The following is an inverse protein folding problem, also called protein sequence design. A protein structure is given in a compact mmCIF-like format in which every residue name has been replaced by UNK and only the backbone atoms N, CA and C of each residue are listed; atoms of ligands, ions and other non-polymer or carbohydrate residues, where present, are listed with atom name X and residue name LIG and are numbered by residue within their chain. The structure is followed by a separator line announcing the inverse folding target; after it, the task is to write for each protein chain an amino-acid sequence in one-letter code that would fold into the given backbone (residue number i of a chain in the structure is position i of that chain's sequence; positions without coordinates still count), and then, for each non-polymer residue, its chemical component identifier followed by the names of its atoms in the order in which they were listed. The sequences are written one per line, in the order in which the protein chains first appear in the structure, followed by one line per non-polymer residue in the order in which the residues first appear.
data_IF_116192707186
#
_entry.id   IF_116192707186
#
_cell.length_a   1.000
_cell.length_b   1.000
_cell.length_c   1.000
_cell.angle_alpha   90.00
_cell.angle_beta   90.00
_cell.angle_gamma   90.00
#
_symmetry.space_group_name_H-M   'P 1'
#
loop_
_entity.id
_entity.type
_entity.pdbx_description
1 polymer ?
#
# COMPACT_ATOMS: atom_id res chain seq x y z
N UNK A 1 5.44 -5.96 19.88
CA UNK A 1 4.25 -6.15 18.78
C UNK A 1 4.27 -5.42 17.72
N UNK A 2 3.88 -5.62 16.55
CA UNK A 2 3.87 -4.59 15.09
C UNK A 2 2.36 -4.43 15.11
N UNK A 3 2.19 -3.20 14.32
CA UNK A 3 0.66 -2.80 14.18
C UNK A 3 0.53 -2.61 12.63
N UNK A 4 -0.11 -3.49 11.99
CA UNK A 4 -0.92 -3.30 10.55
C UNK A 4 -1.85 -2.62 10.53
N UNK A 5 -1.44 -1.09 10.05
CA UNK A 5 -2.85 -0.26 9.69
C UNK A 5 -3.41 -0.47 8.66
N UNK A 6 -4.85 -1.02 8.44
CA UNK A 6 -4.98 -1.15 6.68
C UNK A 6 -6.59 -0.64 6.40
N UNK A 7 -7.07 -0.44 5.45
CA UNK A 7 -8.14 -0.29 5.20
C UNK A 7 -8.43 0.80 3.88
N UNK A 8 -9.21 1.16 3.61
CA UNK A 8 -9.80 2.12 2.10
C UNK A 8 -8.79 3.14 1.85
N UNK A 9 -8.32 3.88 0.98
CA UNK A 9 -8.25 5.15 0.89
C UNK A 9 -9.35 5.91 1.72
N UNK A 10 -8.88 6.72 2.30
CA UNK A 10 -9.87 8.31 3.68
C UNK A 10 -10.23 7.07 4.45
N UNK A 11 -9.80 5.99 4.78
CA UNK A 11 -10.41 5.71 5.81
C UNK A 11 -10.77 5.96 7.30
N UNK A 12 -9.26 6.98 7.32
CA UNK A 12 -8.72 7.51 8.58
C UNK A 12 -7.15 7.28 9.05
N UNK A 13 -6.74 6.07 8.24
CA UNK A 13 -5.96 5.41 8.48
C UNK A 13 -4.42 5.89 9.67
N UNK A 14 -4.36 7.48 9.09
CA UNK A 14 -3.36 8.63 9.34
C UNK A 14 -3.57 9.22 11.12
N UNK A 15 -4.79 9.05 10.54
CA UNK A 15 -5.22 9.57 12.00
C UNK A 15 -5.41 8.04 13.18
N UNK A 16 -5.22 7.08 12.96
CA UNK A 16 -4.99 6.06 13.85
C UNK A 16 -3.93 5.84 13.96
N UNK A 17 -2.99 5.94 13.00
CA UNK A 17 -1.73 5.90 13.19
C UNK A 17 -0.92 6.79 13.86
N UNK A 18 -1.42 7.98 14.42
CA UNK A 18 -1.00 9.21 15.52
C UNK A 18 -1.91 9.06 17.08
N UNK A 19 -2.52 7.87 16.61
CA UNK A 19 -3.21 7.75 18.13
C UNK A 19 -1.94 6.51 18.60
N UNK A 20 -1.50 5.93 17.63
CA UNK A 20 -0.97 4.62 17.87
C UNK A 20 0.42 4.79 18.45
N UNK A 21 1.11 5.83 17.53
CA UNK A 21 2.29 6.32 17.67
C UNK A 21 2.26 7.28 19.18
N UNK A 22 1.49 8.15 19.15
CA UNK A 22 1.02 8.68 20.68
C UNK A 22 0.94 7.27 21.87
N UNK A 23 0.44 6.05 21.70
CA UNK A 23 0.53 5.28 22.96
C UNK A 23 1.47 4.62 23.12
N UNK A 24 2.17 3.91 21.38
CA UNK A 24 3.03 3.58 21.45
C UNK A 24 4.35 3.91 20.90
N UNK A 25 5.27 5.34 22.02
CA UNK A 25 5.95 6.15 21.59
C UNK A 25 7.84 5.48 21.34
N UNK A 26 7.64 4.27 21.80
CA UNK A 26 8.65 3.33 21.35
C UNK A 26 8.68 2.77 19.85
N UNK A 27 7.54 2.64 19.01
CA UNK A 27 7.34 1.95 17.75
C UNK A 27 7.95 3.34 16.83
N UNK A 28 8.51 2.59 15.79
CA UNK A 28 9.16 3.23 14.62
C UNK A 28 7.81 2.73 13.89
N UNK A 29 7.08 4.26 13.06
CA UNK A 29 6.32 4.64 12.28
C UNK A 29 6.52 3.86 10.74
N UNK A 30 6.17 3.46 10.28
CA UNK A 30 6.66 3.70 8.45
C UNK A 30 5.21 3.82 7.89
N UNK A 31 4.80 5.32 7.09
CA UNK A 31 4.10 5.49 6.59
C UNK A 31 4.00 5.17 4.87
N UNK A 32 2.93 5.10 4.02
CA UNK A 32 3.22 5.17 3.06
C UNK A 32 4.09 5.26 1.88
N UNK A 33 4.89 5.00 1.25
CA UNK A 33 5.97 5.36 0.41
C UNK A 33 7.32 5.69 1.20
N UNK A 34 7.38 5.51 2.79
CA UNK A 34 8.41 5.85 3.41
C UNK A 34 9.11 3.70 2.70
N UNK A 35 10.34 4.15 2.92
CA UNK A 35 11.24 2.90 3.60
C UNK A 35 10.70 2.17 3.97
N UNK A 36 9.90 0.86 3.69
CA UNK A 36 9.42 -0.16 4.41
C UNK A 36 9.79 -1.32 4.65
N UNK A 37 10.39 -2.07 6.02
CA UNK A 37 11.09 -3.51 5.55
C UNK A 37 10.03 -4.52 4.98
N UNK A 38 8.99 -4.26 4.93
CA UNK A 38 8.01 -5.71 3.76
C UNK A 38 7.44 -5.16 3.22
N UNK A 39 6.90 -3.49 2.62
CA UNK A 39 6.03 -3.43 1.50
C UNK A 39 7.10 -2.46 0.22
N UNK A 40 6.98 -2.64 -0.84
CA UNK A 40 7.81 -1.36 -1.69
C UNK A 40 6.57 -0.88 -2.44
N UNK A 41 5.48 -0.26 -1.84
CA UNK A 41 4.59 0.41 -2.82
C UNK A 41 5.07 2.09 -2.91
N UNK A 42 4.69 2.63 -4.40
CA UNK A 42 5.75 3.84 -4.58
C UNK A 42 7.16 4.13 -4.17
N UNK A 43 8.03 2.52 -4.50
CA UNK A 43 9.10 3.16 -4.40
C UNK A 43 10.10 2.49 -6.30
N UNK A 44 11.01 2.92 -6.14
CA UNK A 44 11.45 1.57 -7.54
C UNK A 44 12.76 0.68 -6.91
N UNK A 45 12.75 -0.32 -7.21
CA UNK A 45 13.40 -1.76 -6.95
C UNK A 45 14.08 -2.41 -7.94
N UNK A 46 15.40 -1.07 -7.98
CA UNK A 46 16.43 -1.66 -9.14
C UNK A 46 17.65 -2.06 -8.84
N UNK A 47 18.27 -3.04 -9.74
CA UNK A 47 19.66 -3.22 -9.69
C UNK A 47 20.75 -2.09 -9.20
N UNK A 48 22.15 -2.43 -8.91
CA UNK A 48 23.05 -1.66 -8.75
C UNK A 48 23.32 -0.49 -9.62
N UNK A 49 23.41 -1.35 -10.54
CA UNK A 49 23.62 -0.74 -12.19
C UNK A 49 22.85 0.09 -12.85
N UNK A 50 21.18 0.09 -12.20
CA UNK A 50 20.43 0.37 -12.90
C UNK A 50 20.47 2.07 -12.19
N UNK A 51 20.61 2.21 -10.93
CA UNK A 51 20.80 3.12 -9.99
C UNK A 51 21.73 3.78 -10.17
N UNK A 52 23.03 3.42 -10.50
CA UNK A 52 24.12 4.24 -11.06
C UNK A 52 23.57 5.35 -12.29
N UNK A 53 22.94 4.65 -13.04
CA UNK A 53 22.31 4.87 -14.23
C UNK A 53 21.33 6.02 -14.43
N UNK A 54 20.67 5.87 -13.19
CA UNK A 54 19.77 6.85 -12.11
C UNK A 54 20.54 7.83 -12.03
N UNK A 55 21.22 7.85 -11.33
CA UNK A 55 22.26 8.91 -10.23
C UNK A 55 23.09 9.63 -11.83
N UNK A 56 23.61 9.19 -13.00
CA UNK A 56 24.42 9.88 -13.81
C UNK A 56 22.98 10.70 -14.83
N UNK A 57 21.64 10.08 -15.03
CA UNK A 57 20.73 10.62 -15.68
C UNK A 57 20.01 11.57 -15.10
N UNK A 58 19.95 11.46 -13.60
CA UNK A 58 19.33 12.98 -13.09
C UNK A 58 20.35 13.46 -12.04
N UNK A 59 21.55 13.94 -12.30
CA UNK A 59 22.43 14.32 -11.35
C UNK A 59 22.60 15.48 -10.97
N UNK A 60 21.48 16.33 -10.95
CA UNK A 60 21.17 17.93 -10.53
C UNK A 60 20.30 17.17 -8.89
N UNK A 61 19.55 15.79 -8.71
CA UNK A 61 18.78 14.82 -8.06
C UNK A 61 19.85 14.26 -6.97
N UNK A 62 20.71 13.95 -7.26
CA UNK A 62 22.07 12.63 -6.72
C UNK A 62 21.81 12.94 -5.73
N UNK A 63 22.17 13.77 -4.62
CA UNK A 63 21.77 14.21 -3.26
C UNK A 63 20.73 13.75 -2.53
N UNK A 64 19.38 14.16 -3.51
CA UNK A 64 18.12 13.60 -2.92
C UNK A 64 17.76 12.00 -2.98
N UNK A 65 18.37 11.71 -3.97
CA UNK A 65 17.71 10.08 -4.30
C UNK A 65 18.97 9.18 -3.59
N UNK A 66 20.25 9.61 -3.77
CA UNK A 66 21.49 9.21 -2.19
C UNK A 66 20.60 8.73 -1.03
N UNK A 67 19.37 10.16 -0.48
CA UNK A 67 19.40 10.39 0.91
C UNK A 67 18.05 9.45 1.28
N UNK A 68 17.21 9.10 0.10
CA UNK A 68 15.90 8.54 0.04
C UNK A 68 16.32 6.97 -0.66
N UNK A 69 17.49 6.30 -0.70
CA UNK A 69 17.92 5.62 -1.32
C UNK A 69 18.04 4.51 0.19
N UNK A 70 17.56 2.93 -0.31
CA UNK A 70 18.41 1.93 0.53
C UNK A 70 18.91 0.68 -0.27
N UNK A 71 19.79 0.03 0.58
CA UNK A 71 20.25 -1.15 0.44
C UNK A 71 19.94 -2.36 0.25
N UNK A 72 19.46 -3.13 -0.41
CA UNK A 72 18.79 -4.29 -0.24
C UNK A 72 19.81 -6.06 -0.89
N UNK A 73 20.80 -5.97 -0.62
CA UNK A 73 21.64 -7.00 -0.97
C UNK A 73 22.43 -6.62 -2.73
N UNK A 74 21.44 -7.61 -3.21
CA UNK A 74 22.03 -6.88 -4.92
C UNK A 74 20.91 -5.78 -5.14
N UNK A 75 20.23 -5.26 -4.77
CA UNK A 75 18.91 -4.23 -4.90
C UNK A 75 19.51 -3.04 -4.38
N UNK A 76 18.98 -1.91 -5.32
CA UNK A 76 18.43 -1.02 -4.46
C UNK A 76 16.90 -0.08 -4.39
N UNK A 77 16.43 -0.03 -3.24
CA UNK A 77 15.55 0.75 -2.79
C UNK A 77 15.37 2.69 -3.34
N UNK A 78 14.41 2.44 -4.41
CA UNK A 78 14.61 4.44 -4.54
C UNK A 78 12.97 5.12 -3.23
N UNK A 79 13.06 5.34 -2.43
CA UNK A 79 11.76 6.00 -2.54
C UNK A 79 11.56 7.40 -2.94
N UNK A 80 11.10 7.21 -4.38
CA UNK A 80 11.21 7.98 -5.02
C UNK A 80 10.07 9.55 -5.37
N UNK A 81 8.68 8.93 -4.65
CA UNK A 81 7.80 9.91 -4.43
C UNK A 81 7.83 10.50 -3.11
N UNK A 82 9.12 10.55 -2.19
CA UNK A 82 9.41 11.50 -1.22
C UNK A 82 10.68 12.63 -1.98
N UNK A 83 10.87 12.55 -3.38
CA UNK A 83 11.53 13.56 -3.48
C UNK A 83 10.80 14.24 -4.04
N UNK A 84 10.86 15.70 -3.68
CA UNK A 84 9.35 16.77 -4.17
C UNK A 84 10.58 17.34 -5.39
N UNK A 85 10.10 17.43 -6.48
CA UNK A 85 11.30 18.13 -7.15
C UNK A 85 10.07 18.36 -8.99
N UNK A 86 10.72 19.46 -9.48
CA UNK A 86 10.10 19.91 -10.80
C UNK A 86 10.87 19.17 -12.13
N UNK A 87 12.04 18.51 -11.89
CA UNK A 87 12.99 17.57 -13.11
C UNK A 87 11.85 16.98 -13.63
N UNK A 88 11.53 17.91 -14.54
CA UNK A 88 11.00 16.93 -16.18
C UNK A 88 11.23 15.29 -16.14
N UNK A 89 9.90 14.21 -16.22
CA UNK A 89 10.06 12.38 -16.57
C UNK A 89 10.82 12.18 -15.10
N UNK A 90 11.67 12.50 -13.81
CA UNK A 90 11.87 11.99 -12.88
C UNK A 90 11.48 10.93 -12.31
N UNK A 91 10.04 11.38 -11.63
CA UNK A 91 8.32 10.28 -10.94
C UNK A 91 8.37 9.33 -11.92
N UNK A 92 8.24 9.64 -13.23
CA UNK A 92 7.56 9.06 -13.93
C UNK A 92 8.39 8.23 -14.91
N UNK A 93 10.01 7.95 -15.55
CA UNK A 93 10.90 7.07 -15.28
C UNK A 93 11.37 6.27 -14.05
N UNK A 94 10.96 6.88 -12.69
CA UNK A 94 11.57 6.07 -11.64
C UNK A 94 9.85 4.98 -11.62
N UNK A 95 8.69 5.43 -11.52
CA UNK A 95 7.74 4.86 -11.61
C UNK A 95 7.86 3.04 -12.36
N UNK A 96 8.32 3.47 -13.58
CA UNK A 96 8.36 2.18 -14.35
C UNK A 96 9.19 1.17 -13.78
N UNK A 97 9.99 1.47 -12.64
CA UNK A 97 10.60 0.36 -11.39
C UNK A 97 10.49 -0.25 -10.78
N UNK A 98 8.73 0.05 -9.94
CA UNK A 98 8.36 -0.44 -8.61
C UNK A 98 7.56 -1.77 -9.68
N UNK A 99 7.57 -2.75 -8.18
CA UNK A 99 7.13 -4.12 -8.40
C UNK A 99 5.44 -4.10 -8.84
N UNK A 100 4.80 -2.89 -8.74
CA UNK A 100 3.56 -3.10 -8.86
C UNK A 100 2.45 -2.86 -10.36
N UNK A 101 1.52 -2.78 -10.70
CA UNK A 101 1.41 -2.50 -11.78
C UNK A 101 1.36 -3.25 -13.24
N UNK A 102 1.78 -4.36 -13.14
CA UNK A 102 2.05 -5.98 -13.65
C UNK A 102 3.86 -5.37 -14.27
N UNK A 103 4.36 -4.37 -13.80
CA UNK A 103 5.78 -4.01 -14.01
C UNK A 103 6.74 -5.41 -14.20
N UNK A 104 6.52 -6.32 -12.76
CA UNK A 104 7.10 -7.50 -12.78
C UNK A 104 6.47 -8.59 -13.16
N UNK A 105 6.93 -9.98 -13.52
CA UNK A 105 5.72 -10.80 -13.53
C UNK A 105 5.32 -11.63 -12.20
N UNK A 106 4.01 -11.97 -12.01
CA UNK A 106 3.41 -12.43 -10.80
C UNK A 106 4.13 -13.47 -10.22
N UNK A 107 5.19 -14.02 -10.72
CA UNK A 107 6.12 -15.21 -9.74
C UNK A 107 6.80 -14.26 -9.42
N UNK A 108 7.58 -13.11 -9.57
CA UNK A 108 8.47 -12.14 -9.23
C UNK A 108 8.01 -10.72 -8.26
N UNK A 109 6.58 -10.78 -8.60
CA UNK A 109 6.15 -10.22 -7.77
C UNK A 109 5.71 -10.75 -6.13
N UNK A 110 5.19 -11.96 -6.56
CA UNK A 110 4.94 -13.37 -5.01
C UNK A 110 6.14 -13.46 -4.58
N UNK A 111 7.40 -13.64 -5.12
CA UNK A 111 8.44 -13.55 -4.62
C UNK A 111 9.29 -13.19 -4.08
N UNK A 112 9.24 -11.66 -4.63
CA UNK A 112 9.83 -10.51 -3.97
C UNK A 112 8.92 -10.17 -2.53
N UNK A 113 7.56 -9.69 -2.72
CA UNK A 113 6.81 -9.92 -1.03
C UNK A 113 7.00 -10.98 -0.17
N UNK A 114 6.98 -12.32 -0.73
CA UNK A 114 7.36 -13.37 0.26
C UNK A 114 8.77 -12.99 1.16
N UNK A 115 10.02 -13.02 -0.13
CA UNK A 115 11.59 -12.69 0.84
C UNK A 115 11.07 -11.68 1.44
N UNK A 116 10.32 -10.38 1.59
CA UNK A 116 10.90 -9.45 2.35
C UNK A 116 10.31 -10.18 3.79
N UNK A 117 8.71 -10.06 3.63
CA UNK A 117 7.68 -10.69 5.14
C UNK A 117 9.02 -11.89 5.24
N UNK A 118 9.71 -12.93 5.18
CA UNK A 118 10.61 -14.06 5.41
C UNK A 118 11.85 -12.97 5.99
N UNK A 119 12.47 -12.21 5.83
CA UNK A 119 13.64 -11.43 6.26
C UNK A 119 13.46 -10.90 7.14
N UNK A 120 12.08 -9.89 7.44
CA UNK A 120 11.55 -9.23 8.81
C UNK A 120 11.77 -10.03 9.70
N UNK A 121 12.43 -9.18 10.65
CA UNK A 121 12.41 -9.98 11.88
C UNK A 121 12.37 -8.69 12.77
N UNK A 122 11.66 -7.47 12.86
CA UNK A 122 11.24 -6.53 13.41
C UNK A 122 10.55 -6.74 14.58
N UNK A 123 10.30 -5.43 15.45
CA UNK A 123 9.69 -5.68 16.44
C UNK A 123 9.25 -3.78 16.78
N UNK A 124 8.06 -3.65 17.58
CA UNK A 124 7.81 -2.45 17.35
C UNK A 124 7.67 -1.21 16.60
N UNK A 125 6.82 -1.99 15.53
CA UNK A 125 6.78 -1.26 14.27
C UNK A 125 4.93 -0.91 14.03
N UNK A 126 4.91 0.52 13.39
CA UNK A 126 3.17 0.52 12.82
C UNK A 126 3.71 1.16 11.67
N UNK A 127 2.82 -0.22 10.58
CA UNK A 127 2.87 0.48 9.16
C UNK A 127 1.94 0.29 8.51
N UNK A 128 1.64 1.48 7.65
CA UNK A 128 0.42 1.96 6.93
C UNK A 128 0.79 1.22 5.73
N UNK A 129 -0.13 0.88 5.22
CA UNK A 129 -1.22 -0.04 3.80
C UNK A 129 0.04 -1.00 3.61
N UNK A 130 0.77 -2.12 4.59
CA UNK A 130 2.10 -2.63 4.05
C UNK A 130 1.42 -3.76 4.37
N UNK A 131 0.39 -4.50 3.84
CA UNK A 131 -0.36 -6.03 4.07
C UNK A 131 -1.27 -6.28 3.09
N UNK A 132 -2.45 -5.43 3.03
CA UNK A 132 -3.47 -5.49 2.18
C UNK A 132 -3.45 -4.43 1.12
N UNK A 133 -3.81 -3.39 1.25
CA UNK A 133 -3.82 -2.17 0.12
C UNK A 133 -3.39 -2.13 -0.96
N UNK A 134 -2.37 -2.26 -1.11
CA UNK A 134 -1.59 -2.13 -2.24
C UNK A 134 -1.50 -3.98 -3.31
N UNK A 135 -1.15 -4.54 -2.26
CA UNK A 135 -0.88 -6.08 -2.59
C UNK A 135 -2.42 -6.60 -3.06
N UNK A 136 -3.55 -6.64 -2.99
CA UNK A 136 -4.84 -6.55 -2.68
C UNK A 136 -4.89 -6.05 -4.18
N UNK A 137 -5.08 -5.04 -3.97
CA UNK A 137 -5.60 -3.76 -4.96
C UNK A 137 -4.97 -4.09 -7.03
N UNK A 138 -3.08 -4.20 -6.56
CA UNK A 138 -2.53 -4.79 -7.22
C UNK A 138 -3.00 -6.35 -8.22
N UNK A 139 -3.26 -7.03 -7.78
CA UNK A 139 -4.06 -8.42 -7.83
C UNK A 139 -5.38 -8.57 -8.39
N UNK A 140 -6.14 -7.83 -7.65
CA UNK A 140 -7.18 -7.50 -8.52
C UNK A 140 -6.96 -6.61 -9.77
N UNK A 141 -6.55 -5.71 -9.87
CA UNK A 141 -6.96 -4.83 -10.75
C UNK A 141 -5.75 -5.19 -12.15
N UNK A 142 -4.80 -5.45 -11.67
CA UNK A 142 -3.15 -5.89 -12.85
C UNK A 142 -3.19 -6.73 -13.25
N UNK A 143 -3.05 -7.80 -11.90
CA UNK A 143 -2.86 -9.32 -12.10
C UNK A 143 -4.40 -9.81 -12.72
N UNK A 144 -5.47 -9.38 -12.37
CA UNK A 144 -6.71 -9.87 -12.66
C UNK A 144 -6.79 -11.29 -11.85
N UNK A 145 -6.48 -11.22 -10.99
CA UNK A 145 -6.75 -12.44 -10.13
C UNK A 145 -7.97 -12.76 -9.15
N UNK A 146 -8.38 -14.03 -9.26
CA UNK A 146 -9.67 -14.33 -8.69
C UNK A 146 -9.69 -14.48 -7.03
N UNK A 147 -10.69 -13.73 -6.42
CA UNK A 147 -10.37 -14.37 -4.90
C UNK A 147 -9.96 -15.32 -4.17
N UNK A 148 -9.88 -16.94 -5.02
CA UNK A 148 -10.22 -17.81 -4.25
C UNK A 148 -8.01 -17.74 -4.84
N UNK A 149 -7.67 -17.27 -5.95
CA UNK A 149 -6.19 -16.93 -6.29
C UNK A 149 -5.25 -16.21 -4.83
N UNK A 150 -6.23 -14.93 -4.67
CA UNK A 150 -5.65 -14.07 -3.50
C UNK A 150 -5.83 -14.37 -1.83
N UNK A 151 -6.67 -15.36 -1.45
CA UNK A 151 -6.75 -16.14 -0.71
C UNK A 151 -5.84 -17.10 -0.35
N UNK A 152 -5.36 -17.82 -1.59
CA UNK A 152 -4.23 -18.77 -2.03
C UNK A 152 -2.98 -18.07 -1.67
N UNK A 153 -2.84 -16.94 -1.84
CA UNK A 153 -1.48 -16.05 -1.71
C UNK A 153 -1.44 -15.75 -0.07
N UNK A 154 -2.39 -15.35 0.65
CA UNK A 154 -2.33 -14.92 1.76
C UNK A 154 -2.32 -15.89 2.73
N UNK A 155 -3.12 -17.17 2.43
CA UNK A 155 -2.94 -18.70 3.22
C UNK A 155 -1.09 -18.98 2.90
N UNK A 156 -0.40 -18.60 2.04
CA UNK A 156 0.82 -19.00 2.02
C UNK A 156 1.57 -18.05 2.72
N UNK A 157 1.45 -16.77 2.65
CA UNK A 157 2.35 -15.41 3.30
C UNK A 157 1.84 -15.87 4.70
N UNK A 158 0.29 -16.03 5.46
CA UNK A 158 -0.08 -16.19 6.43
C UNK A 158 1.15 -16.86 7.02
N UNK A 159 1.65 -18.46 6.72
CA UNK A 159 2.19 -19.57 7.01
C UNK A 159 3.95 -18.88 7.07
N UNK A 160 4.13 -17.84 6.49
CA UNK A 160 5.50 -17.01 6.30
C UNK A 160 5.34 -16.22 7.86
N UNK A 161 4.36 -15.51 7.89
CA UNK A 161 4.12 -14.43 9.23
C UNK A 161 4.14 -15.74 10.35
N UNK A 162 3.00 -16.83 10.33
CA UNK A 162 3.31 -17.51 11.78
C UNK A 162 3.88 -17.00 12.98
N UNK A 163 4.46 -16.93 13.37
CA UNK A 163 5.51 -16.53 14.34
C UNK A 163 6.26 -15.46 14.26
N UNK A 164 5.80 -14.74 13.07
CA UNK A 164 5.73 -12.59 13.73
C UNK A 164 4.81 -12.39 14.90
N UNK A 165 5.10 -11.51 15.25
CA UNK A 165 4.06 -10.45 16.31
C UNK A 165 4.29 -9.48 15.94
N UNK A 166 2.63 -9.45 15.40
CA UNK A 166 1.65 -8.60 14.51
C UNK A 166 0.34 -8.65 14.90
N UNK A 167 -0.08 -7.92 14.88
CA UNK A 167 -1.86 -7.05 14.78
C UNK A 167 -2.01 -6.45 13.56
N UNK A 168 -3.45 -6.48 13.54
CA UNK A 168 -4.05 -5.70 12.14
C UNK A 168 -5.01 -5.04 12.55
N UNK A 169 -4.81 -3.39 12.46
CA UNK A 169 -5.82 -2.56 13.07
C UNK A 169 -6.11 -2.60 11.53
N UNK A 170 -7.79 -2.84 11.38
CA UNK A 170 -8.27 -2.75 9.60
C UNK A 170 -9.88 -1.77 9.75
N UNK A 171 -9.58 -0.39 9.35
CA UNK A 171 -10.41 0.74 9.45
C UNK A 171 -11.38 -0.07 8.28
N UNK A 172 -12.59 -0.23 8.90
CA UNK A 172 -13.92 -0.86 7.64
C UNK A 172 -15.00 0.12 7.48
N UNK A 173 -15.14 0.84 6.62
CA UNK A 173 -16.10 2.20 6.15
C UNK A 173 -17.77 1.45 6.01
N UNK A 174 -18.60 1.35 6.43
CA UNK A 174 -19.93 1.21 6.68
C UNK A 174 -20.40 1.85 5.21
N UNK A 175 -19.85 2.92 4.89
CA UNK A 175 -21.00 3.48 3.26
C UNK A 175 -19.17 3.67 2.99
N UNK A 176 -19.07 3.13 2.18
CA UNK A 176 -17.88 3.26 0.92
C UNK A 176 -18.05 4.20 0.25
N UNK A 177 -19.55 4.67 -0.58
CA UNK A 177 -19.57 5.61 -1.48
C UNK A 177 -19.17 7.01 -0.76
N UNK A 178 -19.84 7.15 0.74
CA UNK A 178 -19.68 8.05 1.63
C UNK A 178 -18.61 8.46 1.80
N UNK A 179 -17.77 7.68 2.26
CA UNK A 179 -15.91 7.91 2.25
C UNK A 179 -15.48 8.34 1.30
N UNK A 180 -15.62 7.70 0.09
CA UNK A 180 -15.18 8.10 -1.36
C UNK A 180 -15.53 9.46 -1.34
N UNK A 181 -16.60 9.69 -1.11
CA UNK A 181 -16.90 11.39 -1.31
C UNK A 181 -16.22 12.75 -0.29
N UNK A 182 -16.17 12.03 1.11
CA UNK A 182 -15.87 12.59 2.14
C UNK A 182 -14.01 12.97 1.09
N UNK A 183 -13.47 11.96 0.65
CA UNK A 183 -11.91 12.16 0.15
C UNK A 183 -11.65 12.82 -1.07
N UNK A 184 -12.86 12.56 -2.07
CA UNK A 184 -12.74 13.97 -2.64
C UNK A 184 -12.53 15.46 -2.19
N UNK A 185 -13.50 15.70 -1.47
CA UNK A 185 -13.29 16.77 -1.14
C UNK A 185 -12.23 17.30 -0.24
N UNK A 186 -11.72 16.60 0.29
CA UNK A 186 -10.55 16.50 1.30
C UNK A 186 -9.05 16.39 0.33
N UNK A 187 -9.45 16.14 -0.98
CA UNK A 187 -8.43 16.01 -1.55
C UNK A 187 -8.35 16.85 -3.31
N UNK A 188 -9.43 17.52 -2.79
CA UNK A 188 -9.40 18.93 -3.76
C UNK A 188 -8.45 20.26 -3.20
N UNK A 189 -7.95 21.17 -4.61
CA UNK A 189 -7.49 22.04 -4.34
C UNK A 189 -8.09 23.08 -3.54
N UNK A 190 -7.47 24.01 -3.47
CA UNK A 190 -8.22 25.46 -2.51
C UNK A 190 -9.24 26.05 -3.49
N UNK A 191 -9.28 25.76 -4.75
CA UNK A 191 -10.83 25.77 -5.44
C UNK A 191 -11.23 25.28 -5.77
N UNK A 192 -11.74 24.29 -4.90
CA UNK A 192 -12.43 23.39 -4.64
C UNK A 192 -12.47 22.19 -6.07
N UNK A 193 -11.66 21.87 -6.92
CA UNK A 193 -11.20 21.35 -7.78
C UNK A 193 -10.46 19.61 -7.33
N UNK A 194 -11.40 18.65 -8.43
CA UNK A 194 -11.38 17.55 -7.74
C UNK A 194 -9.93 17.26 -8.59
N UNK A 195 -8.56 16.78 -7.54
CA UNK A 195 -7.26 16.72 -8.05
C UNK A 195 -6.80 14.60 -7.75
N UNK A 196 -7.44 13.99 -6.96
CA UNK A 196 -7.21 12.63 -6.60
C UNK A 196 -8.35 12.03 -7.49
N UNK A 197 -9.52 12.60 -7.30
CA UNK A 197 -10.74 11.44 -7.86
C UNK A 197 -10.26 11.29 -9.56
N UNK A 198 -10.63 12.37 -9.94
CA UNK A 198 -10.17 11.70 -11.98
C UNK A 198 -8.80 10.70 -11.70
N UNK A 199 -7.99 10.83 -11.24
CA UNK A 199 -6.74 10.20 -11.38
C UNK A 199 -7.18 8.50 -10.84
N UNK A 200 -7.85 8.38 -9.38
CA UNK A 200 -8.15 7.21 -9.15
C UNK A 200 -8.91 6.80 -10.19
N UNK A 201 -10.15 6.95 -11.43
CA UNK A 201 -10.92 6.88 -11.58
C UNK A 201 -10.03 6.76 -13.05
N UNK A 202 -9.37 7.50 -13.64
CA UNK A 202 -8.31 6.59 -14.65
C UNK A 202 -7.62 5.38 -14.25
N UNK A 203 -7.20 5.42 -13.22
CA UNK A 203 -6.10 4.43 -12.99
C UNK A 203 -7.05 2.74 -12.74
N UNK A 204 -8.60 3.24 -12.21
CA UNK A 204 -9.39 2.22 -12.72
C UNK A 204 -9.64 1.95 -13.95
N UNK A 205 -10.22 2.63 -14.82
CA UNK A 205 -10.67 2.59 -16.04
C UNK A 205 -9.73 1.92 -17.11
N UNK A 206 -8.49 2.54 -17.04
CA UNK A 206 -7.18 1.71 -17.11
C UNK A 206 -6.34 0.71 -17.05
N UNK A 207 -7.22 0.16 -15.99
CA UNK A 207 -6.55 -1.58 -15.35
C UNK A 207 -6.98 -2.62 -16.52
N UNK A 208 -6.20 -3.42 -16.09
CA UNK A 208 -6.35 -4.72 -16.98
C UNK A 208 -7.69 -5.04 -16.59
N UNK A 209 -8.15 -5.61 -15.00
CA UNK A 209 -9.23 -5.82 -14.76
C UNK A 209 -10.86 -5.41 -15.61
N UNK A 210 -10.50 -3.63 -15.30
CA UNK A 210 -11.70 -3.07 -16.08
C UNK A 210 -11.68 -2.73 -17.24
N UNK A 211 -10.87 -3.38 -18.07
CA UNK A 211 -10.65 -3.54 -19.35
C UNK A 211 -11.33 -4.80 -20.05
N UNK A 212 -11.20 -6.32 -19.05
CA UNK A 212 -10.91 -7.46 -19.39
C UNK A 212 -12.82 -7.74 -18.66
N UNK A 213 -13.33 -7.29 -17.82
CA UNK A 213 -14.64 -7.15 -17.12
C UNK A 213 -15.58 -6.56 -18.48
N UNK A 214 -15.22 -5.14 -18.82
CA UNK A 214 -16.27 -4.29 -19.94
C UNK A 214 -16.64 -3.13 -19.24
N UNK A 215 -15.75 -3.25 -17.44
CA UNK A 215 -16.38 -2.12 -16.19
C UNK A 215 -15.85 -1.17 -16.55
N UNK A 216 -16.43 0.21 -16.16
CA UNK A 216 -15.78 1.53 -16.48
C UNK A 216 -17.10 2.71 -15.37
N UNK A 217 -16.20 3.75 -14.75
CA UNK A 217 -16.80 4.47 -14.04
C UNK A 217 -17.42 4.63 -12.63
N UNK A 218 -17.53 6.05 -12.06
CA UNK A 218 -17.69 5.87 -11.01
C UNK A 218 -18.03 5.07 -9.90
N UNK A 219 -19.56 4.13 -10.46
CA UNK A 219 -20.25 2.91 -9.62
C UNK A 219 -19.43 2.02 -9.84
N UNK A 220 -18.55 1.40 -10.80
CA UNK A 220 -17.80 0.07 -10.64
C UNK A 220 -16.59 0.42 -10.12
N UNK A 221 -16.06 1.77 -9.78
CA UNK A 221 -14.89 1.99 -9.28
C UNK A 221 -15.79 2.00 -7.43
N UNK A 222 -16.46 2.39 -7.02
CA UNK A 222 -16.92 2.21 -5.72
C UNK A 222 -17.46 0.71 -5.24
N UNK A 223 -17.84 0.12 -6.51
CA UNK A 223 -17.84 -1.60 -6.35
C UNK A 223 -16.80 -2.37 -5.87
N UNK A 224 -15.94 -1.81 -6.88
CA UNK A 224 -14.25 -2.42 -6.93
C UNK A 224 -14.16 -2.16 -5.20
N UNK A 225 -14.42 -0.82 -4.48
CA UNK A 225 -13.90 -0.54 -3.38
C UNK A 225 -14.32 -1.53 -2.41
N UNK A 226 -15.97 -1.88 -2.67
CA UNK A 226 -16.48 -2.54 -1.45
C UNK A 226 -15.93 -3.98 -1.70
N UNK A 227 -16.17 -4.60 -2.85
CA UNK A 227 -15.60 -5.82 -2.89
C UNK A 227 -14.11 -6.04 -1.80
N UNK A 228 -13.17 -5.31 -2.45
CA UNK A 228 -11.78 -5.32 -1.81
C UNK A 228 -12.11 -5.08 -0.21
N UNK A 229 -13.11 -3.97 0.21
CA UNK A 229 -12.74 -3.96 2.02
C UNK A 229 -13.53 -5.43 2.44
N UNK A 230 -14.35 -6.45 1.82
CA UNK A 230 -14.95 -7.35 1.70
C UNK A 230 -14.07 -8.87 1.97
N UNK A 231 -13.50 -8.56 0.73
CA UNK A 231 -11.92 -9.80 0.43
C UNK A 231 -10.53 -9.29 1.72
N UNK A 232 -10.47 -8.08 2.03
CA UNK A 232 -9.68 -7.93 2.80
C UNK A 232 -10.18 -8.28 4.33
N UNK A 233 -11.48 -8.04 4.67
CA UNK A 233 -11.67 -8.49 5.99
C UNK A 233 -11.93 -9.39 6.09
N UNK A 234 -12.43 -10.71 4.77
CA UNK A 234 -12.09 -11.98 4.51
C UNK A 234 -10.97 -12.86 4.92
N UNK A 235 -9.86 -12.25 4.68
CA UNK A 235 -8.85 -12.51 4.98
C UNK A 235 -8.22 -12.51 6.30
N UNK A 236 -8.81 -11.17 6.81
CA UNK A 236 -8.35 -11.08 8.32
C UNK A 236 -8.90 -12.34 9.14
N UNK A 237 -10.34 -12.85 8.94
CA UNK A 237 -10.95 -13.57 9.52
C UNK A 237 -10.69 -15.39 9.20
N UNK A 238 -10.11 -15.60 8.29
CA UNK A 238 -10.04 -16.72 7.53
C UNK A 238 -8.41 -16.67 8.00
N UNK A 239 -7.64 -16.19 7.51
CA UNK A 239 -5.96 -16.16 7.65
C UNK A 239 -5.69 -15.72 8.59
N UNK A 240 -6.03 -14.68 9.31
CA UNK A 240 -5.40 -14.30 10.84
C UNK A 240 -6.57 -14.69 12.05
N UNK A 241 -6.66 -15.34 12.33
CA UNK A 241 -7.63 -15.58 13.57
C UNK A 241 -7.10 -14.98 14.69
N UNK A 242 -7.67 -14.07 15.47
CA UNK A 242 -7.18 -13.61 16.82
C UNK A 242 -6.16 -12.76 16.57
N UNK A 243 -5.84 -11.98 15.19
CA UNK A 243 -4.73 -11.03 15.22
C UNK A 243 -5.08 -10.26 14.50
N UNK A 244 -6.27 -9.72 14.83
CA UNK A 244 -6.97 -8.48 14.17
C UNK A 244 -8.17 -7.82 14.93
N UNK A 245 -8.21 -6.68 14.58
CA UNK A 245 -8.95 -6.03 15.49
C UNK A 245 -10.04 -5.44 13.80
N UNK A 246 -11.15 -4.97 14.28
CA UNK A 246 -11.88 -4.40 12.91
C UNK A 246 -12.27 -2.96 13.21
N UNK A 247 -11.93 -1.93 13.29
CA UNK A 247 -12.62 -0.82 13.50
C UNK A 247 -13.37 0.20 12.54
N UNK A 248 -14.81 0.84 13.62
CA UNK A 248 -15.48 1.74 12.40
C UNK A 248 -14.53 2.45 11.92
N UNK A 249 -14.74 2.88 10.48
CA UNK A 249 -13.70 4.09 9.82
C UNK A 249 -14.03 5.52 10.50
N UNK A 250 -13.33 6.53 11.22
CA UNK A 250 -13.45 7.65 11.56
C UNK A 250 -14.66 7.66 12.75
N UNK A 251 -15.16 6.61 13.32
CA UNK A 251 -15.50 6.32 14.57
C UNK A 251 -15.79 5.20 15.46
N UNK A 252 -14.76 5.33 15.98
CA UNK A 252 -14.26 3.92 16.87
C UNK A 252 -13.50 4.94 18.20
N UNK A 253 -13.48 4.32 19.83
CA UNK A 253 -12.85 4.68 20.42
C UNK A 253 -11.61 4.22 20.90
N UNK A 254 -11.09 5.10 21.83
CA UNK A 254 -9.61 4.90 21.82
C UNK A 254 -9.35 3.33 23.10
N UNK A 255 -10.45 3.32 23.40
CA UNK A 255 -10.61 2.05 24.26
C UNK A 255 -10.51 0.45 23.25
N UNK A 256 -10.93 0.83 21.90
CA UNK A 256 -10.63 -0.72 21.07
C UNK A 256 -9.33 -0.32 20.36
N UNK A 257 -8.07 0.38 20.91
CA UNK A 257 -7.21 0.13 20.89
C UNK A 257 -6.48 -0.85 21.58
N UNK A 258 -7.22 -0.85 23.51
CA UNK A 258 -6.38 -1.86 23.49
C UNK A 258 -6.44 -3.22 23.49
N UNK A 259 -5.85 -3.73 22.75
CA UNK A 259 -5.22 -5.42 21.82
C UNK A 259 -3.90 -6.14 22.85
#
# INVERSE_FOLDING_TARGET
MNWFVEGLQGSGKSTLIEKLSGKYPDHQVFREGDYNPVELAWCAYVSKEKYEEILDTYKELRQEIEEKSYEEGSRRVICYTKIITDVPGFHKDLEQYEIYNNRVSKEDFKRIIFDRYRKWNSDKMILECSLFQNIVEDMILFQNASDQEILGFYEELGKVLADKKLHIMYLASEDVAANINVIRKERSDDQGNEMWFPLMLGFFNESPFAKAHGVSGEDAMIEHFVHRQELEQRICREIFPGRYTVLKSKNYEDSELDV
#
